data_IF_949705620491
#
_entry.id   IF_949705620491
#
_cell.length_a   1.000
_cell.length_b   1.000
_cell.length_c   1.000
_cell.angle_alpha   90.00
_cell.angle_beta   90.00
_cell.angle_gamma   90.00
#
_symmetry.space_group_name_H-M   'P 1'
#
loop_
_entity.id
_entity.type
_entity.pdbx_description
1 polymer ?
#
# COMPACT_ATOMS: atom_id res chain seq x y z
N UNK A 1 15.61 6.16 -16.87
CA UNK A 1 15.46 6.91 -15.50
C UNK A 1 14.84 7.50 -15.03
N UNK A 2 13.88 8.24 -16.05
CA UNK A 2 12.72 9.13 -15.63
C UNK A 2 12.13 8.22 -14.22
N UNK A 3 11.46 7.20 -14.73
CA UNK A 3 10.90 6.40 -13.59
C UNK A 3 11.38 6.12 -12.32
N UNK A 4 12.38 6.39 -12.20
CA UNK A 4 13.24 6.51 -10.57
C UNK A 4 12.92 7.62 -9.81
N UNK A 5 12.72 8.53 -10.07
CA UNK A 5 12.41 9.76 -10.06
C UNK A 5 11.08 9.72 -9.08
N UNK A 6 10.32 9.67 -10.25
CA UNK A 6 8.34 9.44 -9.77
C UNK A 6 8.81 8.34 -8.77
N UNK A 7 9.51 7.39 -8.56
CA UNK A 7 9.30 6.27 -6.79
C UNK A 7 9.57 7.48 -5.71
N UNK A 8 10.71 8.22 -6.08
CA UNK A 8 11.70 8.61 -4.85
C UNK A 8 10.56 9.52 -3.87
N UNK A 9 9.58 10.09 -4.57
CA UNK A 9 8.37 10.44 -3.43
C UNK A 9 7.68 9.63 -2.52
N UNK A 10 7.55 8.79 -3.43
CA UNK A 10 6.29 7.98 -2.45
C UNK A 10 7.14 7.28 -1.26
N UNK A 11 8.51 6.69 -1.62
CA UNK A 11 9.89 5.82 -0.72
C UNK A 11 10.10 7.00 0.83
N UNK A 12 10.04 8.71 0.17
CA UNK A 12 10.66 9.11 1.43
C UNK A 12 9.40 9.39 1.86
N UNK A 13 8.18 9.31 1.60
CA UNK A 13 6.56 9.75 2.16
C UNK A 13 6.45 8.94 3.15
N UNK A 14 6.72 7.25 2.28
CA UNK A 14 6.39 6.26 3.27
C UNK A 14 7.68 6.04 4.39
N UNK A 15 8.71 6.32 4.42
CA UNK A 15 9.21 6.39 5.19
C UNK A 15 9.42 7.67 6.49
N UNK A 16 8.86 8.63 6.09
CA UNK A 16 8.55 9.88 6.82
C UNK A 16 7.69 9.83 7.78
N UNK A 17 5.97 9.18 7.24
CA UNK A 17 4.96 9.10 7.59
C UNK A 17 4.87 7.68 8.86
N UNK A 18 5.67 6.61 8.28
CA UNK A 18 6.02 5.13 9.10
C UNK A 18 6.77 5.64 10.53
N UNK A 19 7.15 6.63 10.63
CA UNK A 19 8.26 7.39 11.55
C UNK A 19 6.92 7.93 12.70
N UNK A 20 6.60 8.61 11.67
CA UNK A 20 5.48 10.09 12.38
C UNK A 20 4.18 8.48 12.91
N UNK A 21 4.00 7.64 12.38
CA UNK A 21 2.66 7.20 12.63
C UNK A 21 2.89 6.12 14.08
N UNK A 22 4.93 5.81 14.04
CA UNK A 22 4.67 5.28 15.57
C UNK A 22 5.38 6.62 16.85
N UNK A 23 5.52 7.42 16.54
CA UNK A 23 5.77 9.02 17.56
C UNK A 23 3.79 9.31 17.93
N UNK A 24 3.31 9.02 16.82
CA UNK A 24 1.63 9.04 17.42
C UNK A 24 0.97 8.10 17.96
N UNK A 25 1.47 7.06 17.75
CA UNK A 25 1.26 5.88 18.81
C UNK A 25 1.38 5.87 20.16
N UNK A 26 2.42 5.79 19.99
CA UNK A 26 3.68 6.16 21.52
C UNK A 26 3.01 7.16 22.42
N UNK A 27 2.94 8.21 21.89
CA UNK A 27 1.96 9.45 22.38
C UNK A 27 0.24 9.31 22.65
N UNK A 28 -0.42 8.69 21.90
CA UNK A 28 -1.48 8.99 21.84
C UNK A 28 -2.01 7.34 22.50
N UNK A 29 -1.22 6.27 22.54
CA UNK A 29 -1.81 4.91 23.29
C UNK A 29 -2.27 4.26 22.61
N UNK A 30 -3.39 4.68 20.94
CA UNK A 30 -4.30 3.85 20.30
C UNK A 30 -3.42 3.88 18.76
N UNK A 31 -3.67 3.00 18.52
CA UNK A 31 -3.45 2.50 16.88
C UNK A 31 -4.56 1.87 15.62
N UNK A 32 -5.69 2.17 16.34
CA UNK A 32 -6.84 1.89 15.66
C UNK A 32 -6.91 3.25 14.90
N UNK A 33 -7.27 4.48 15.23
CA UNK A 33 -7.65 5.30 14.65
C UNK A 33 -6.00 5.86 13.42
N UNK A 34 -4.91 5.24 14.18
CA UNK A 34 -4.03 5.57 12.68
C UNK A 34 -4.13 4.85 11.89
N UNK A 35 -4.61 3.72 12.05
CA UNK A 35 -4.62 2.54 10.74
C UNK A 35 -6.11 2.55 10.30
N UNK A 36 -7.14 3.00 10.44
CA UNK A 36 -8.32 3.61 9.96
C UNK A 36 -7.69 4.52 8.74
N UNK A 37 -7.24 5.80 9.10
CA UNK A 37 -6.75 6.70 8.39
C UNK A 37 -5.68 6.38 7.79
N UNK A 38 -4.93 5.13 7.93
CA UNK A 38 -3.59 5.33 6.74
C UNK A 38 -4.48 4.13 5.76
N UNK A 39 -5.46 3.36 6.07
CA UNK A 39 -6.24 2.66 4.98
C UNK A 39 -7.18 3.48 4.03
N UNK A 40 -7.46 4.39 4.72
CA UNK A 40 -8.58 5.58 4.24
C UNK A 40 -7.67 6.09 3.18
N UNK A 41 -6.38 6.94 3.47
CA UNK A 41 -5.54 7.99 2.33
C UNK A 41 -5.15 6.56 1.12
N UNK A 42 -4.70 5.42 1.72
CA UNK A 42 -4.27 4.12 1.00
C UNK A 42 -5.40 3.85 -0.32
N UNK A 43 -6.56 3.41 0.12
CA UNK A 43 -7.66 3.89 -0.48
C UNK A 43 -8.19 4.75 -1.58
N UNK A 44 -7.99 5.71 -1.02
CA UNK A 44 -8.56 7.59 -1.57
C UNK A 44 -7.08 7.94 -2.86
N UNK A 45 -5.82 7.32 -2.75
CA UNK A 45 -4.65 7.63 -3.57
C UNK A 45 -4.60 6.49 -4.64
N UNK A 46 -5.18 4.81 -3.83
CA UNK A 46 -5.58 4.23 -5.47
C UNK A 46 -7.18 4.02 -6.23
N UNK A 47 -7.67 5.02 -5.72
CA UNK A 47 -8.93 5.59 -6.16
C UNK A 47 -8.05 7.01 -7.30
N UNK A 48 -7.60 7.77 -6.95
CA UNK A 48 -6.85 8.70 -7.61
C UNK A 48 -6.32 7.98 -9.10
N UNK A 49 -5.44 7.11 -8.55
CA UNK A 49 -4.98 6.50 -10.42
C UNK A 49 -6.26 6.13 -11.29
N UNK A 50 -7.14 5.84 -10.35
CA UNK A 50 -8.12 5.16 -11.58
C UNK A 50 -8.35 6.52 -12.41
N UNK A 51 -7.99 7.93 -11.89
CA UNK A 51 -8.12 9.00 -12.85
C UNK A 51 -7.18 9.63 -13.67
N UNK A 52 -5.99 8.38 -13.99
CA UNK A 52 -4.96 8.30 -14.76
C UNK A 52 -5.67 8.77 -16.17
N UNK A 53 -5.33 9.42 -16.86
CA UNK A 53 -5.43 9.58 -18.47
C UNK A 53 -3.81 9.74 -19.17
N UNK A 54 -4.01 9.52 -20.34
CA UNK A 54 -3.04 10.23 -21.31
C UNK A 54 -2.75 11.79 -21.24
N UNK A 55 -3.46 12.50 -20.83
CA UNK A 55 -2.60 13.80 -20.44
C UNK A 55 -2.66 14.21 -18.85
N UNK A 56 -2.15 13.21 -18.12
CA UNK A 56 -1.99 13.40 -16.94
C UNK A 56 -0.32 13.99 -16.61
N UNK A 57 -1.16 15.57 -15.85
CA UNK A 57 0.14 16.37 -14.99
C UNK A 57 0.77 15.38 -14.30
N UNK A 58 2.34 15.98 -14.35
CA UNK A 58 3.77 15.31 -14.00
C UNK A 58 3.29 15.53 -11.90
N UNK A 59 2.17 16.70 -12.01
CA UNK A 59 2.31 16.99 -10.56
C UNK A 59 1.23 16.03 -9.85
N UNK A 60 -0.24 15.71 -10.81
CA UNK A 60 -0.58 14.74 -10.28
C UNK A 60 -0.33 13.26 -10.01
N UNK A 61 0.65 13.15 -10.67
CA UNK A 61 1.41 11.76 -10.42
C UNK A 61 2.10 11.94 -9.44
N UNK A 62 3.00 12.94 -8.91
CA UNK A 62 3.43 13.37 -7.76
C UNK A 62 2.72 13.73 -6.86
N UNK A 63 1.80 14.15 -6.37
CA UNK A 63 0.23 14.22 -5.56
C UNK A 63 0.10 12.64 -5.42
N UNK A 64 -0.39 12.20 -5.79
CA UNK A 64 -0.77 10.72 -5.69
C UNK A 64 0.06 9.81 -5.46
N UNK A 65 1.36 9.77 -6.15
CA UNK A 65 2.43 8.93 -4.99
C UNK A 65 3.09 9.58 -3.55
N UNK A 66 2.41 11.10 -3.14
CA UNK A 66 2.66 11.51 -1.94
C UNK A 66 1.62 10.69 -0.76
N UNK A 67 0.29 11.07 -1.40
CA UNK A 67 -0.95 10.26 -0.95
C UNK A 67 -0.90 8.61 -0.60
N UNK A 68 0.04 7.92 -1.97
CA UNK A 68 0.39 6.51 -1.63
C UNK A 68 1.25 6.30 -0.52
N UNK A 69 1.97 6.79 -0.52
CA UNK A 69 3.41 7.20 0.13
C UNK A 69 2.68 7.34 1.96
N UNK A 70 1.84 8.43 1.79
CA UNK A 70 1.25 8.45 3.59
C UNK A 70 0.58 7.35 4.12
N UNK A 71 -0.36 7.00 3.09
CA UNK A 71 -1.13 5.78 3.29
C UNK A 71 -0.20 4.35 3.80
N UNK A 72 0.42 3.90 3.22
CA UNK A 72 1.46 3.09 3.27
C UNK A 72 2.09 3.42 4.68
N UNK A 73 2.96 4.24 4.97
CA UNK A 73 3.68 4.79 6.01
C UNK A 73 2.74 4.32 7.03
N UNK A 74 1.73 4.79 7.35
CA UNK A 74 0.58 4.91 8.78
C UNK A 74 -0.43 3.43 8.31
N UNK A 75 0.63 2.20 7.69
CA UNK A 75 -0.25 1.09 7.68
C UNK A 75 0.72 0.24 7.98
N UNK A 76 2.09 0.03 7.76
CA UNK A 76 3.27 -0.78 8.31
C UNK A 76 3.48 -0.93 9.55
N UNK A 77 3.79 0.12 10.15
CA UNK A 77 4.33 0.48 11.37
C UNK A 77 2.93 -0.05 12.71
N UNK A 78 2.02 0.34 11.82
CA UNK A 78 0.77 0.74 13.06
C UNK A 78 0.11 -0.41 13.21
N UNK A 79 0.22 -1.74 11.65
CA UNK A 79 -0.33 -3.16 12.23
C UNK A 79 1.01 -3.74 13.45
N UNK A 80 2.08 -3.44 12.89
CA UNK A 80 2.75 -4.35 13.46
C UNK A 80 2.76 -4.01 14.85
N UNK A 81 2.35 -2.89 15.31
CA UNK A 81 2.12 -2.67 16.75
C UNK A 81 1.27 -3.29 17.42
N UNK A 82 0.01 -2.99 16.57
CA UNK A 82 -1.01 -3.71 16.84
C UNK A 82 -1.17 -5.42 17.06
N UNK A 83 -0.46 -5.85 16.16
CA UNK A 83 0.14 -7.28 16.65
C UNK A 83 0.79 -7.57 17.68
N UNK A 84 1.55 -6.36 18.09
CA UNK A 84 2.60 -6.95 19.03
C UNK A 84 2.08 -6.51 20.44
N UNK A 85 0.74 -5.86 20.50
CA UNK A 85 -0.05 -5.50 21.76
C UNK A 85 -1.37 -6.61 21.93
N UNK A 86 -1.70 -7.36 20.80
CA UNK A 86 -2.26 -8.24 21.07
C UNK A 86 -1.80 -10.02 21.26
N UNK A 87 -0.30 -9.84 21.63
CA UNK A 87 0.75 -10.73 21.97
C UNK A 87 1.55 -10.34 23.02
N UNK A 88 1.03 -11.85 23.96
CA UNK A 88 2.12 -12.00 25.17
C UNK A 88 3.44 -11.58 24.83
N UNK A 89 4.22 -11.14 25.85
CA UNK A 89 5.93 -10.53 25.63
C UNK A 89 6.85 -11.72 24.81
N UNK A 90 6.45 -13.05 25.91
CA UNK A 90 7.14 -14.16 25.19
C UNK A 90 6.78 -14.36 23.54
N UNK A 91 5.98 -14.42 23.09
CA UNK A 91 5.47 -14.46 22.04
C UNK A 91 5.34 -13.75 20.96
N UNK A 92 5.76 -12.23 21.17
CA UNK A 92 5.96 -11.05 19.82
C UNK A 92 7.14 -11.73 18.36
N UNK A 93 7.88 -11.92 19.16
CA UNK A 93 9.22 -12.45 18.18
C UNK A 93 8.26 -13.70 17.33
N UNK A 94 7.37 -14.72 17.95
CA UNK A 94 6.61 -15.73 16.56
C UNK A 94 5.56 -14.89 15.92
N UNK A 95 4.87 -13.82 16.78
CA UNK A 95 4.01 -13.03 15.98
C UNK A 95 4.58 -11.90 15.24
N UNK A 96 5.78 -11.41 14.89
CA UNK A 96 6.46 -10.34 13.99
C UNK A 96 6.89 -11.23 12.93
N UNK A 97 7.43 -12.78 13.25
CA UNK A 97 7.77 -13.34 12.01
C UNK A 97 6.24 -14.16 11.30
N UNK A 98 5.33 -14.37 11.79
CA UNK A 98 4.63 -14.65 11.35
C UNK A 98 3.88 -13.93 10.47
N UNK A 99 3.84 -12.39 11.25
CA UNK A 99 3.53 -11.24 10.31
C UNK A 99 4.30 -11.58 8.95
N UNK A 100 5.59 -11.06 8.86
CA UNK A 100 6.46 -11.29 7.93
C UNK A 100 6.52 -12.17 6.66
N UNK A 101 6.02 -13.50 7.24
CA UNK A 101 5.95 -14.64 6.40
C UNK A 101 4.60 -14.50 5.88
N UNK A 102 3.68 -13.92 6.35
CA UNK A 102 2.25 -13.94 5.35
C UNK A 102 2.35 -12.71 4.92
N UNK A 103 2.94 -11.45 4.84
CA UNK A 103 3.11 -10.19 4.10
C UNK A 103 3.68 -10.81 2.97
N UNK A 104 4.84 -11.70 3.25
CA UNK A 104 5.96 -12.22 2.19
C UNK A 104 5.32 -12.73 1.04
N UNK A 105 4.30 -13.65 1.75
CA UNK A 105 3.55 -14.35 0.73
C UNK A 105 2.60 -13.87 -0.21
N UNK A 106 1.79 -12.34 0.90
CA UNK A 106 0.95 -11.94 0.47
C UNK A 106 1.41 -11.06 -0.98
N UNK A 107 2.64 -10.55 -0.97
CA UNK A 107 3.54 -9.75 -1.22
C UNK A 107 3.49 -10.86 -2.87
N UNK A 108 4.29 -11.61 -2.56
CA UNK A 108 4.65 -12.53 -3.95
C UNK A 108 3.02 -13.29 -4.71
N UNK A 109 2.53 -13.55 -4.12
CA UNK A 109 0.47 -13.65 -4.95
C UNK A 109 0.18 -12.53 -5.27
N UNK A 110 0.30 -11.57 -4.84
CA UNK A 110 -0.04 -9.61 -5.62
C UNK A 110 0.92 -9.47 -6.38
N UNK A 111 2.15 -9.77 -6.24
CA UNK A 111 3.02 -9.85 -7.87
C UNK A 111 2.89 -9.89 -8.71
N UNK A 112 2.52 -11.54 -8.67
CA UNK A 112 2.19 -13.07 -9.65
C UNK A 112 0.87 -12.63 -10.41
N UNK A 113 -0.26 -12.04 -9.39
CA UNK A 113 -1.72 -11.90 -9.88
C UNK A 113 -1.42 -10.46 -10.58
N UNK A 114 -0.73 -9.55 -10.12
CA UNK A 114 -1.06 -8.23 -10.56
C UNK A 114 0.19 -8.23 -12.60
N UNK A 115 1.08 -9.42 -12.43
CA UNK A 115 1.79 -9.43 -13.87
C UNK A 115 1.00 -10.40 -14.37
N UNK A 116 0.30 -10.91 -13.91
CA UNK A 116 -0.86 -12.13 -14.84
C UNK A 116 -1.87 -11.28 -15.60
N UNK A 117 -2.41 -10.54 -15.23
CA UNK A 117 -3.48 -9.29 -15.53
C UNK A 117 -2.56 -8.42 -16.78
N UNK A 118 -1.69 -7.69 -16.81
CA UNK A 118 -1.02 -6.96 -16.99
C UNK A 118 -0.87 -7.67 -18.31
N UNK A 119 0.26 -8.92 -18.15
CA UNK A 119 0.32 -9.87 -19.11
C UNK A 119 -1.20 -10.12 -20.30
N UNK A 120 -2.09 -10.27 -19.73
CA UNK A 120 -3.03 -10.83 -20.17
C UNK A 120 -4.09 -9.68 -21.00
N UNK A 121 -3.83 -8.72 -20.79
CA UNK A 121 -4.30 -7.76 -20.90
C UNK A 121 -3.96 -7.17 -22.24
N UNK A 122 -2.45 -7.41 -22.04
CA UNK A 122 -1.60 -6.52 -22.94
C UNK A 122 -1.62 -8.04 -24.70
N UNK A 123 -1.73 -8.69 -24.03
CA UNK A 123 -1.69 -10.37 -25.03
C UNK A 123 -2.92 -10.16 -25.77
N UNK A 124 -4.27 -9.98 -25.39
CA UNK A 124 -5.51 -9.31 -25.39
C UNK A 124 -5.36 -8.26 -26.95
N UNK A 125 -4.89 -7.22 -26.77
CA UNK A 125 -5.13 -5.54 -27.58
C UNK A 125 -3.55 -5.99 -28.29
N UNK A 126 -2.71 -7.26 -27.97
CA UNK A 126 -1.89 -7.39 -29.26
C UNK A 126 -2.71 -8.12 -30.00
N UNK A 127 -3.16 -9.37 -29.46
CA UNK A 127 -4.01 -10.32 -30.70
C UNK A 127 -5.43 -9.41 -31.57
N UNK A 128 -6.01 -8.16 -30.93
CA UNK A 128 -6.92 -7.37 -31.61
C UNK A 128 -5.82 -6.77 -32.48
N UNK A 129 -4.71 -6.05 -32.39
CA UNK A 129 -4.22 -5.25 -33.36
C UNK A 129 -3.88 -6.05 -34.22
N UNK A 130 -3.62 -7.38 -34.12
CA UNK A 130 -2.79 -8.41 -35.31
C UNK A 130 -4.27 -8.11 -36.36
N UNK A 131 -4.85 -8.49 -36.06
CA UNK A 131 -6.41 -8.59 -37.15
C UNK A 131 -6.69 -7.17 -37.61
N UNK A 132 -6.38 -5.91 -37.05
CA UNK A 132 -6.23 -4.73 -37.95
C UNK A 132 -5.63 -4.08 -38.70
N UNK A 133 -4.09 -4.86 -38.68
CA UNK A 133 -2.96 -4.33 -39.44
C UNK A 133 -2.13 -3.00 -39.31
N UNK A 134 -2.63 -2.48 -38.00
CA UNK A 134 -2.13 -1.35 -37.73
C UNK A 134 -0.50 -1.24 -37.32
N UNK A 135 -0.34 -2.59 -36.92
CA UNK A 135 1.02 -2.44 -36.39
C UNK A 135 1.85 -3.51 -37.29
N UNK A 136 3.28 -3.50 -37.43
CA UNK A 136 4.27 -4.83 -38.29
C UNK A 136 3.76 -5.91 -37.19
N UNK A 137 3.90 -7.24 -38.01
CA UNK A 137 3.96 -8.13 -37.17
C UNK A 137 4.95 -8.47 -36.24
N UNK A 138 6.13 -8.28 -37.31
CA UNK A 138 7.34 -8.08 -36.01
C UNK A 138 7.63 -7.74 -35.29
N UNK A 139 6.82 -6.31 -34.62
CA UNK A 139 6.99 -5.24 -33.63
C UNK A 139 5.66 -6.23 -32.35
N UNK A 140 4.77 -6.56 -32.98
CA UNK A 140 3.81 -7.37 -32.00
C UNK A 140 4.51 -8.87 -31.63
N UNK A 141 5.04 -9.70 -32.57
CA UNK A 141 6.12 -10.67 -31.84
C UNK A 141 7.20 -9.74 -30.55
N UNK A 142 7.83 -9.02 -31.34
CA UNK A 142 8.74 -8.36 -30.44
C UNK A 142 8.07 -8.14 -29.15
N UNK A 143 6.88 -7.28 -28.93
CA UNK A 143 6.23 -7.31 -27.69
C UNK A 143 5.93 -7.90 -27.18
N UNK A 144 5.36 -9.03 -27.62
CA UNK A 144 4.86 -10.65 -26.59
C UNK A 144 5.54 -11.20 -26.28
N UNK A 145 7.20 -10.93 -26.73
CA UNK A 145 8.30 -11.50 -26.33
C UNK A 145 9.07 -10.48 -25.23
N UNK A 146 8.46 -9.61 -25.11
CA UNK A 146 9.34 -8.02 -24.45
C UNK A 146 7.88 -7.32 -23.14
N UNK A 147 7.16 -8.13 -22.66
CA UNK A 147 6.03 -7.23 -22.29
C UNK A 147 6.43 -6.38 -21.34
N UNK A 148 7.85 -6.65 -20.46
CA UNK A 148 7.89 -5.68 -19.49
C UNK A 148 9.10 -4.76 -19.72
N UNK A 149 9.12 -5.13 -21.07
CA UNK A 149 10.66 -3.94 -21.41
C UNK A 149 10.31 -2.69 -21.75
N UNK A 150 10.78 -1.53 -22.19
CA UNK A 150 10.16 -0.28 -22.52
C UNK A 150 9.84 -0.05 -23.60
N UNK A 151 8.71 -0.37 -24.75
CA UNK A 151 8.70 -0.33 -26.00
C UNK A 151 9.33 0.31 -26.75
N UNK A 152 10.42 0.10 -27.94
CA UNK A 152 11.02 0.78 -28.51
C UNK A 152 10.01 1.71 -29.26
N UNK A 153 10.14 3.08 -29.39
CA UNK A 153 8.92 3.49 -29.76
C UNK A 153 10.01 4.42 -31.24
N UNK A 154 10.79 4.66 -31.44
CA UNK A 154 11.73 5.06 -31.89
C UNK A 154 11.47 4.21 -33.39
N UNK A 155 10.92 3.33 -33.59
CA UNK A 155 10.84 2.73 -34.58
C UNK A 155 9.59 2.50 -34.79
N UNK A 156 8.36 3.06 -34.80
CA UNK A 156 7.41 3.57 -34.74
C UNK A 156 6.41 5.22 -34.89
N UNK A 157 5.81 4.92 -35.80
CA UNK A 157 5.27 6.35 -36.42
C UNK A 157 4.41 7.16 -35.42
N UNK A 158 4.19 8.08 -35.07
CA UNK A 158 3.81 8.83 -34.12
C UNK A 158 2.24 8.20 -34.06
N UNK A 159 1.20 7.93 -35.14
CA UNK A 159 -0.11 7.10 -34.58
C UNK A 159 0.04 5.85 -33.53
N UNK A 160 1.27 4.96 -34.65
CA UNK A 160 1.75 3.73 -34.13
C UNK A 160 1.86 4.24 -32.30
N UNK A 161 3.01 4.75 -32.26
CA UNK A 161 3.38 4.80 -30.94
C UNK A 161 2.27 5.25 -30.37
N UNK A 162 0.95 6.21 -30.19
CA UNK A 162 -0.18 6.29 -29.82
C UNK A 162 -0.96 5.45 -29.62
N UNK A 163 -1.04 4.06 -30.50
CA UNK A 163 -2.21 2.82 -30.04
C UNK A 163 -0.63 1.80 -28.86
N UNK A 164 0.06 2.00 -29.51
CA UNK A 164 0.99 0.98 -28.20
C UNK A 164 0.57 1.48 -26.97
N UNK A 165 0.64 3.05 -26.66
CA UNK A 165 0.56 4.00 -25.18
C UNK A 165 -1.00 3.28 -24.88
N UNK A 166 -2.05 3.51 -26.24
CA UNK A 166 -3.33 3.07 -25.35
C UNK A 166 -3.60 1.51 -24.88
N UNK A 167 -2.73 0.67 -25.55
CA UNK A 167 -2.39 -0.68 -25.22
C UNK A 167 -2.31 -0.83 -23.35
N UNK A 168 -0.75 0.05 -23.13
CA UNK A 168 -0.15 -0.23 -22.31
C UNK A 168 -1.43 0.19 -20.84
N UNK A 169 -1.81 1.57 -21.17
CA UNK A 169 -2.53 1.86 -20.40
C UNK A 169 -3.75 1.75 -19.83
N UNK A 170 -4.59 1.15 -21.19
CA UNK A 170 -5.63 -0.18 -21.05
C UNK A 170 -5.17 -1.39 -19.71
N UNK A 171 -3.73 -1.88 -20.20
CA UNK A 171 -3.41 -2.70 -19.04
C UNK A 171 -3.39 -2.33 -17.97
N UNK A 172 -2.57 -1.15 -17.74
CA UNK A 172 -2.47 -0.84 -16.42
C UNK A 172 -3.78 -0.22 -15.76
N UNK A 173 -5.04 0.40 -16.41
CA UNK A 173 -5.93 0.62 -15.90
C UNK A 173 -7.09 -1.02 -15.17
N UNK A 174 -6.57 -2.06 -16.21
CA UNK A 174 -7.55 -3.15 -15.37
C UNK A 174 -6.47 -3.93 -13.76
N UNK A 175 -5.54 -3.76 -13.97
CA UNK A 175 -4.53 -3.50 -12.92
C UNK A 175 -4.75 -2.95 -12.03
N UNK A 176 -5.67 -1.64 -11.76
CA UNK A 176 -6.07 -0.51 -10.91
C UNK A 176 -7.36 -0.91 -10.51
N UNK A 177 -8.38 -1.56 -11.52
CA UNK A 177 -9.49 -2.07 -11.04
C UNK A 177 -9.56 -2.99 -10.19
N UNK A 178 -8.61 -3.75 -10.32
CA UNK A 178 -8.62 -4.82 -9.19
C UNK A 178 -8.10 -4.17 -7.82
N UNK A 179 -6.82 -3.73 -7.84
CA UNK A 179 -6.23 -2.85 -6.64
C UNK A 179 -7.05 -2.90 -5.92
N UNK A 180 -7.94 -1.09 -5.93
CA UNK A 180 -9.09 -0.51 -5.20
C UNK A 180 -9.83 -1.42 -4.35
N UNK A 181 -10.81 -2.23 -5.21
CA UNK A 181 -11.77 -3.17 -4.54
C UNK A 181 -10.92 -3.79 -3.27
N UNK A 182 -9.78 -4.57 -3.83
CA UNK A 182 -8.68 -5.40 -2.47
C UNK A 182 -8.44 -3.95 -1.37
N UNK A 183 -8.45 -2.80 -2.25
CA UNK A 183 -7.84 -2.29 -0.50
C UNK A 183 -9.58 -1.52 0.23
N UNK A 184 -10.30 -1.74 -0.81
CA UNK A 184 -11.49 -1.50 -0.08
C UNK A 184 -11.73 -2.31 0.83
N UNK A 185 -11.55 -4.04 0.58
CA UNK A 185 -12.05 -4.77 1.41
C UNK A 185 -10.58 -5.23 2.89
N UNK A 186 -9.53 -4.39 2.56
CA UNK A 186 -8.64 -3.81 3.67
C UNK A 186 -9.13 -2.96 4.35
N UNK A 187 -9.43 -1.71 3.65
CA UNK A 187 -10.52 -1.17 4.94
C UNK A 187 -11.41 -1.18 5.81
N UNK A 188 -12.41 -2.15 5.12
CA UNK A 188 -13.66 -2.61 5.49
C UNK A 188 -13.02 -3.14 6.77
N UNK A 189 -11.80 -4.43 6.50
CA UNK A 189 -10.91 -5.14 7.74
C UNK A 189 -10.71 -4.84 8.81
N UNK A 190 -10.53 -3.35 8.33
CA UNK A 190 -9.38 -2.78 9.25
C UNK A 190 -10.48 -1.81 10.37
N UNK A 191 -11.90 -1.68 9.62
CA UNK A 191 -12.88 -1.42 11.06
C UNK A 191 -13.23 -2.43 12.03
N UNK A 192 -13.11 -3.64 11.85
CA UNK A 192 -13.61 -4.74 12.40
C UNK A 192 -12.02 -4.90 13.29
N UNK A 193 -10.91 -4.08 13.23
CA UNK A 193 -9.74 -4.16 14.29
C UNK A 193 -9.93 -3.83 15.71
N UNK A 194 -10.29 -4.71 16.63
CA UNK A 194 -10.78 -4.23 18.22
C UNK A 194 -9.38 -3.63 18.34
N UNK A 195 -9.72 -2.49 19.25
CA UNK A 195 -8.97 -1.53 19.86
C UNK A 195 -8.55 -1.74 21.15
N UNK A 196 -8.11 -3.08 21.41
CA UNK A 196 -7.64 -2.72 22.98
C UNK A 196 -6.43 -2.32 24.17
N UNK A 197 -6.58 -1.05 23.20
CA UNK A 197 -5.22 -0.17 23.80
C UNK A 197 -3.90 -0.54 23.34
N UNK A 198 -2.27 -0.45 23.49
CA UNK A 198 -1.40 0.00 23.60
C UNK A 198 -0.91 -1.34 24.65
N UNK A 199 -2.20 -1.34 25.79
CA UNK A 199 -1.08 -2.24 26.74
C UNK A 199 -0.61 -3.59 26.30
N UNK A 200 0.23 -4.23 26.68
CA UNK A 200 0.71 -5.64 26.18
C UNK A 200 -0.65 -6.64 27.49
N UNK A 201 -1.03 -7.76 26.74
CA UNK A 201 -2.37 -8.69 28.06
C UNK A 201 -1.28 -8.72 28.82
N UNK A 202 -0.05 -8.94 29.27
CA UNK A 202 0.56 -10.12 30.40
C UNK A 202 1.06 -8.21 31.54
N UNK A 203 0.48 -7.41 31.20
CA UNK A 203 0.97 -5.78 32.02
C UNK A 203 -0.67 -5.99 32.80
N UNK A 204 -0.36 -6.13 34.12
CA UNK A 204 -1.64 -5.46 34.89
C UNK A 204 -1.90 -3.96 34.59
N UNK A 205 -3.15 -3.54 34.70
CA UNK A 205 -4.17 -2.46 34.26
C UNK A 205 -3.08 -1.46 35.67
N UNK A 206 -1.94 -0.59 35.30
CA UNK A 206 -1.96 -0.05 36.05
C UNK A 206 -3.48 0.73 37.04
N UNK A 207 -3.45 0.60 37.43
CA UNK A 207 -4.99 0.47 38.11
C UNK A 207 -5.07 2.14 38.79
N UNK A 208 -4.93 3.33 38.04
CA UNK A 208 -4.71 5.05 38.80
C UNK A 208 -5.49 5.04 40.31
N UNK A 209 -6.51 3.91 41.07
CA UNK A 209 -7.10 3.58 42.15
C UNK A 209 -6.02 3.56 43.42
N UNK A 210 -4.89 2.75 42.97
CA UNK A 210 -4.01 2.32 43.51
C UNK A 210 -2.50 3.40 44.13
N UNK A 211 -2.61 4.16 43.81
CA UNK A 211 -1.93 5.34 43.86
C UNK A 211 -2.56 6.44 44.40
N UNK A 212 -3.74 6.45 44.17
CA UNK A 212 -5.08 7.22 45.40
C UNK A 212 -4.91 6.73 46.81
N UNK A 213 -5.02 5.41 46.80
CA UNK A 213 -5.27 4.65 48.05
C UNK A 213 -3.88 4.74 48.84
N UNK A 214 -2.59 4.51 48.36
CA UNK A 214 -1.07 4.71 48.60
C UNK A 214 -0.71 5.96 49.11
N UNK A 215 -1.15 6.88 48.50
CA UNK A 215 -1.40 8.79 48.69
C UNK A 215 -2.37 8.73 50.23
N UNK A 216 -3.73 8.04 49.98
CA UNK A 216 -4.25 8.82 51.54
C UNK A 216 -4.21 7.61 52.92
N UNK A 217 -3.18 6.09 52.24
CA UNK A 217 -2.38 5.58 53.28
C UNK A 217 -1.05 6.82 54.01
N UNK A 218 -0.58 6.57 52.75
CA UNK A 218 0.61 7.63 53.70
C UNK A 218 0.50 8.86 54.34
N UNK A 219 -0.67 9.40 53.80
CA UNK A 219 -1.08 11.09 53.95
C UNK A 219 -1.83 10.77 56.41
N UNK A 220 -1.93 9.50 55.66
CA UNK A 220 -2.82 9.04 57.46
C UNK A 220 -1.56 8.95 58.51
N UNK A 221 -0.30 8.54 58.06
CA UNK A 221 0.80 8.44 59.27
C UNK A 221 1.55 9.54 59.12
N UNK A 222 0.84 10.75 58.47
CA UNK A 222 1.95 12.09 58.71
C UNK A 222 1.66 13.20 59.08
N UNK A 223 0.34 12.72 60.21
CA UNK A 223 -0.56 12.98 61.03
C UNK A 223 -0.34 12.64 62.64
#
# INVERSE_FOLDING_TARGET
MRSAIFTLPLVLMQASMSALAGSIITFTGRYFPVMVAGYSFWFAGHGMTLAWDEHTSDAMIVGTMLVLGTGCGFIFQPTMVAAQANSRKAQRAVVISARNVIRSFGGALGTAISSLIITNSLLKDINAQAKLSNLPHSYLEYMKANIYSHPDMSVLSTEQAAVVRHMYSGALRNYFYLTVPLLGVCLVLAFFTKDNGLQCLDEPRADKRNNIDLEKVLGRFRK
#
